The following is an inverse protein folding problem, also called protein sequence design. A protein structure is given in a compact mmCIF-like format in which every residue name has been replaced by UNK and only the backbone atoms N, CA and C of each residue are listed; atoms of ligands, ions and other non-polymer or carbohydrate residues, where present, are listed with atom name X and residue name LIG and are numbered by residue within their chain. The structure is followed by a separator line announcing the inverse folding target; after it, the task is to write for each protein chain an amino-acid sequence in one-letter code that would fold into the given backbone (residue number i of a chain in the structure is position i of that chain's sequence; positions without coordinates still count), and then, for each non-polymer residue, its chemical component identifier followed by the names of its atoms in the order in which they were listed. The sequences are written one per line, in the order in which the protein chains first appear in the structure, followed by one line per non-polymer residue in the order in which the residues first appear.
data_IF_516126947146
#
_entry.id   IF_516126947146
#
_cell.length_a   1.000
_cell.length_b   1.000
_cell.length_c   1.000
_cell.angle_alpha   90.00
_cell.angle_beta   90.00
_cell.angle_gamma   90.00
#
_symmetry.space_group_name_H-M   'P 1'
#
loop_
_entity.id
_entity.type
_entity.pdbx_description
1 polymer ?
#
# COMPACT_ATOMS: atom_id res chain seq x y z
N UNK A 1 5.22 3.31 -19.13
CA UNK A 1 6.43 3.45 -18.30
C UNK A 1 5.45 2.69 -17.36
N UNK A 2 6.14 1.48 -16.40
CA UNK A 2 5.75 0.74 -15.21
C UNK A 2 5.98 1.24 -13.83
N UNK A 3 5.56 1.54 -13.10
CA UNK A 3 5.96 1.93 -11.81
C UNK A 3 6.23 0.70 -10.87
N UNK A 4 5.30 0.01 -11.63
CA UNK A 4 5.54 -1.82 -10.62
C UNK A 4 5.69 -2.72 -11.52
N UNK A 5 6.38 -3.89 -11.54
CA UNK A 5 6.19 -5.01 -12.17
C UNK A 5 6.42 -6.65 -11.55
N UNK A 6 6.04 -7.61 -11.66
CA UNK A 6 6.52 -9.03 -11.18
C UNK A 6 6.53 -10.13 -12.43
N UNK A 7 7.12 -10.71 -12.51
CA UNK A 7 7.31 -11.55 -13.48
C UNK A 7 7.45 -12.71 -12.90
N UNK A 8 6.67 -13.79 -13.42
CA UNK A 8 7.15 -15.29 -12.37
C UNK A 8 7.27 -15.52 -11.54
N UNK A 9 6.86 -14.25 -10.31
CA UNK A 9 6.67 -14.33 -9.20
C UNK A 9 6.34 -15.47 -8.18
N UNK A 10 6.84 -16.68 -7.26
CA UNK A 10 6.70 -17.31 -6.74
C UNK A 10 6.84 -17.26 -5.21
N UNK A 11 6.46 -18.01 -4.46
CA UNK A 11 6.10 -17.63 -3.10
C UNK A 11 5.87 -19.00 -2.24
N UNK A 12 6.98 -19.49 -1.63
CA UNK A 12 6.92 -20.88 -0.98
C UNK A 12 7.15 -20.54 0.28
N UNK A 13 6.36 -21.21 1.09
CA UNK A 13 6.52 -20.45 3.28
C UNK A 13 7.21 -22.16 3.27
N UNK A 14 8.00 -22.43 4.29
CA UNK A 14 8.49 -23.71 5.32
C UNK A 14 7.67 -23.74 6.54
N UNK A 15 7.24 -24.43 6.98
CA UNK A 15 6.44 -25.06 8.38
C UNK A 15 7.51 -26.16 8.48
N UNK A 16 8.76 -26.63 8.90
CA UNK A 16 8.80 -27.89 9.75
C UNK A 16 9.85 -28.37 8.70
N UNK A 17 8.93 -29.38 8.34
CA UNK A 17 8.60 -30.40 7.03
C UNK A 17 8.28 -30.18 6.02
N UNK A 18 6.88 -29.55 6.16
CA UNK A 18 5.91 -29.46 4.93
C UNK A 18 6.37 -27.75 3.88
N UNK A 19 6.28 -27.22 2.94
CA UNK A 19 5.97 -26.34 2.39
C UNK A 19 4.88 -26.28 1.49
N UNK A 20 4.61 -24.73 1.72
CA UNK A 20 3.59 -24.55 0.94
C UNK A 20 3.35 -23.36 0.35
N UNK A 21 3.25 -23.84 -1.15
CA UNK A 21 3.05 -22.35 -2.31
C UNK A 21 2.21 -22.01 -2.30
N UNK A 22 2.82 -20.51 -2.23
CA UNK A 22 1.16 -19.51 -1.88
C UNK A 22 1.17 -18.66 -3.73
N UNK A 23 2.70 -18.39 -3.98
CA UNK A 23 2.51 -17.79 -5.50
C UNK A 23 3.26 -18.96 -6.01
N UNK A 24 2.48 -18.89 -7.61
CA UNK A 24 2.83 -20.12 -8.34
C UNK A 24 3.22 -19.48 -10.20
N UNK A 25 4.29 -18.23 -10.24
CA UNK A 25 3.72 -17.72 -11.28
C UNK A 25 3.26 -16.50 -11.88
N UNK A 26 3.16 -15.57 -10.11
CA UNK A 26 2.37 -14.93 -10.34
C UNK A 26 3.11 -13.34 -11.68
N UNK A 27 2.19 -13.21 -12.78
CA UNK A 27 3.10 -11.74 -13.22
C UNK A 27 1.71 -10.89 -13.38
N UNK A 28 2.18 -9.62 -13.14
CA UNK A 28 1.71 -8.19 -13.06
C UNK A 28 2.25 -7.00 -12.65
N UNK A 29 1.99 -6.01 -13.85
CA UNK A 29 2.02 -4.70 -13.81
C UNK A 29 1.49 -3.82 -13.86
N UNK A 30 1.89 -2.88 -13.07
CA UNK A 30 1.39 -1.54 -13.15
C UNK A 30 1.44 -0.18 -13.30
N UNK A 31 0.98 0.58 -14.45
CA UNK A 31 1.03 1.48 -15.49
C UNK A 31 1.74 2.93 -14.46
N UNK A 32 2.12 3.78 -14.81
CA UNK A 32 2.42 5.60 -13.98
C UNK A 32 1.17 6.08 -14.20
N UNK A 33 0.27 6.08 -12.71
CA UNK A 33 -0.96 7.03 -12.91
C UNK A 33 -2.14 6.12 -13.04
N UNK A 34 -2.08 4.90 -12.81
CA UNK A 34 -2.76 3.91 -13.06
C UNK A 34 -3.17 3.56 -11.55
N UNK A 35 -4.88 3.23 -11.51
CA UNK A 35 -5.31 2.39 -10.67
C UNK A 35 -5.91 0.68 -10.38
N UNK A 36 -5.19 0.33 -10.09
CA UNK A 36 -5.21 -1.76 -10.47
C UNK A 36 -5.98 -2.01 -9.28
N UNK A 37 -7.12 -2.73 -9.19
CA UNK A 37 -7.61 -3.65 -9.09
C UNK A 37 -7.20 -5.09 -8.27
N UNK A 38 -6.40 -5.63 -7.52
CA UNK A 38 -6.65 -7.04 -7.42
C UNK A 38 -7.53 -8.05 -6.44
N UNK A 39 -8.53 -8.41 -7.19
CA UNK A 39 -9.51 -9.11 -6.62
C UNK A 39 -8.89 -10.55 -6.68
N UNK A 40 -9.94 -11.66 -6.19
CA UNK A 40 -9.49 -12.81 -5.54
C UNK A 40 -10.18 -13.85 -4.28
N UNK A 41 -10.52 -15.07 -4.35
CA UNK A 41 -11.16 -15.44 -2.82
C UNK A 41 -9.97 -15.11 -1.70
N UNK A 42 -10.90 -15.56 -0.58
CA UNK A 42 -9.66 -15.77 0.57
C UNK A 42 -8.48 -16.82 0.22
N UNK A 43 -7.28 -16.94 0.54
CA UNK A 43 -6.00 -17.31 0.60
C UNK A 43 -5.54 -17.75 -0.69
N UNK A 44 -5.80 -16.57 -1.62
CA UNK A 44 -5.89 -16.80 -3.43
C UNK A 44 -4.10 -16.17 -3.59
N UNK A 45 -4.12 -15.76 -2.38
CA UNK A 45 -2.00 -15.11 -2.62
C UNK A 45 -2.04 -13.18 -2.64
N UNK A 46 -2.97 -12.66 -2.46
CA UNK A 46 -3.50 -11.53 -2.49
C UNK A 46 -2.49 -10.62 -1.68
N UNK A 47 -2.40 -10.43 -0.61
CA UNK A 47 -1.70 -9.95 0.45
C UNK A 47 -0.13 -10.75 0.25
N UNK A 48 0.30 -11.87 0.15
CA UNK A 48 1.54 -12.03 -0.02
C UNK A 48 2.01 -11.66 -1.47
N UNK A 49 1.42 -11.47 -2.42
CA UNK A 49 1.84 -10.60 -4.00
C UNK A 49 1.86 -9.24 -3.56
N UNK A 50 1.09 -8.52 -2.67
CA UNK A 50 1.27 -7.00 -2.57
C UNK A 50 2.70 -7.10 -1.28
N UNK A 51 2.72 -7.89 -0.32
CA UNK A 51 3.54 -7.58 0.20
C UNK A 51 5.42 -7.73 -0.40
N UNK A 52 5.56 -9.07 -1.18
CA UNK A 52 6.34 -8.77 -2.17
C UNK A 52 6.38 -7.67 -2.99
N UNK A 53 5.71 -7.20 -3.62
CA UNK A 53 5.81 -5.84 -4.29
C UNK A 53 5.74 -4.66 -3.81
N UNK A 54 5.30 -4.51 -2.03
CA UNK A 54 6.03 -3.44 -1.14
C UNK A 54 7.23 -3.79 -0.78
N UNK A 55 7.89 -4.58 -1.04
CA UNK A 55 9.06 -4.92 -0.55
C UNK A 55 9.13 -5.34 1.23
N UNK A 56 8.02 -5.79 1.41
CA UNK A 56 8.05 -6.41 2.67
C UNK A 56 8.03 -7.37 3.15
N UNK A 57 8.20 -8.74 1.52
CA UNK A 57 8.94 -10.14 2.10
C UNK A 57 9.60 -10.20 0.62
N UNK A 58 10.11 -11.12 0.60
CA UNK A 58 11.03 -11.79 -0.48
C UNK A 58 10.35 -12.91 -1.11
N UNK A 59 10.38 -12.78 -2.20
CA UNK A 59 9.93 -13.73 -3.49
C UNK A 59 10.98 -15.10 -3.10
N UNK A 60 10.51 -16.24 -3.63
CA UNK A 60 11.51 -17.08 -3.22
C UNK A 60 12.21 -17.19 -5.05
N UNK A 61 10.88 -16.93 -5.92
CA UNK A 61 12.01 -16.95 -7.64
C UNK A 61 11.05 -15.97 -8.23
N UNK A 62 11.52 -14.92 -9.42
CA UNK A 62 10.85 -14.27 -10.08
C UNK A 62 11.56 -12.56 -10.00
N UNK A 63 11.15 -12.34 -10.97
CA UNK A 63 11.60 -10.93 -10.78
C UNK A 63 10.57 -9.70 -10.42
N UNK A 64 10.40 -8.30 -9.48
CA UNK A 64 10.30 -7.56 -9.01
C UNK A 64 11.15 -6.22 -10.17
N UNK A 65 10.43 -5.53 -10.37
CA UNK A 65 10.81 -4.00 -10.52
C UNK A 65 9.88 -2.91 -10.05
N UNK A 66 10.57 -2.14 -9.64
CA UNK A 66 10.12 -0.37 -8.83
C UNK A 66 10.57 0.90 -9.52
N UNK A 67 9.82 1.72 -10.31
CA UNK A 67 10.41 2.82 -10.61
C UNK A 67 11.33 1.88 -11.57
N UNK A 68 11.06 1.34 -12.53
CA UNK A 68 12.29 1.56 -13.27
C UNK A 68 13.38 0.82 -12.92
N UNK A 69 12.93 0.08 -11.63
CA UNK A 69 14.62 -0.55 -11.35
C UNK A 69 14.32 -1.81 -10.73
N UNK A 70 15.65 -2.85 -10.97
CA UNK A 70 14.72 -3.97 -10.33
C UNK A 70 15.28 -4.38 -8.84
N UNK A 71 14.37 -5.06 -8.34
CA UNK A 71 15.13 -5.15 -6.84
C UNK A 71 15.47 -6.70 -6.93
N UNK A 72 16.18 -6.22 -5.89
CA UNK A 72 17.32 -7.65 -5.33
C UNK A 72 16.44 -7.77 -4.17
N UNK A 73 15.81 -8.88 -4.53
CA UNK A 73 15.04 -9.95 -3.26
C UNK A 73 15.89 -10.56 -1.98
N UNK A 74 16.94 -10.86 -2.76
CA UNK A 74 17.65 -11.62 -1.55
C UNK A 74 18.48 -10.62 -0.58
N UNK A 75 18.34 -9.36 -0.52
CA UNK A 75 18.98 -8.00 -0.18
C UNK A 75 17.84 -7.77 0.96
N UNK A 76 18.08 -7.62 1.90
CA UNK A 76 17.02 -6.62 3.04
C UNK A 76 17.12 -5.33 2.80
N UNK A 77 18.33 -4.82 2.89
CA UNK A 77 18.79 -3.53 2.73
C UNK A 77 18.54 -2.63 1.42
N UNK A 78 18.35 -3.61 0.33
CA UNK A 78 17.97 -3.42 -0.80
C UNK A 78 16.13 -3.06 -0.74
N UNK A 79 15.50 -3.60 -0.17
CA UNK A 79 13.94 -4.32 -0.36
C UNK A 79 13.93 -2.64 0.67
N UNK A 80 14.35 -2.14 1.75
CA UNK A 80 13.96 -1.34 2.79
C UNK A 80 14.48 0.06 2.15
N UNK A 81 15.80 0.15 1.52
CA UNK A 81 16.17 1.17 0.50
C UNK A 81 14.96 1.46 -0.56
N UNK A 82 14.49 1.01 -1.31
CA UNK A 82 13.13 0.70 -2.37
C UNK A 82 11.50 1.02 -1.77
N UNK A 83 11.61 0.38 -0.36
CA UNK A 83 9.77 0.91 0.16
C UNK A 83 10.33 2.05 0.44
N UNK A 84 11.52 2.62 1.38
CA UNK A 84 11.45 4.17 1.98
C UNK A 84 10.91 4.72 0.85
N UNK A 85 11.60 4.83 -0.38
CA UNK A 85 11.92 5.45 -1.53
C UNK A 85 10.71 5.84 -2.14
N UNK A 86 10.54 4.69 -2.54
CA UNK A 86 9.24 4.30 -3.82
C UNK A 86 7.99 4.65 -3.06
N UNK A 87 7.37 3.65 -2.05
CA UNK A 87 6.27 2.86 -1.75
C UNK A 87 5.42 3.66 -0.48
N UNK A 88 4.37 3.63 -0.65
CA UNK A 88 3.46 3.93 0.54
C UNK A 88 2.40 2.91 0.82
N UNK A 89 2.52 2.47 1.83
CA UNK A 89 1.65 1.09 2.57
C UNK A 89 0.91 1.67 3.07
N UNK A 90 -0.91 0.86 2.78
CA UNK A 90 -2.02 1.06 3.47
C UNK A 90 -2.89 -0.29 4.03
N UNK A 91 -2.94 -0.34 5.53
CA UNK A 91 -2.97 -1.45 5.62
C UNK A 91 -4.34 -1.98 6.41
N UNK A 92 -4.85 -3.36 6.13
CA UNK A 92 -6.32 -2.94 6.62
C UNK A 92 -6.63 -2.70 7.93
N UNK A 93 -5.60 -3.36 8.98
CA UNK A 93 -6.13 -3.05 10.21
C UNK A 93 -4.85 -1.52 10.72
N UNK A 94 -4.88 -0.88 9.62
CA UNK A 94 -4.35 0.46 10.06
C UNK A 94 -2.91 1.00 10.18
N UNK A 95 -2.60 -0.14 11.15
CA UNK A 95 -0.94 -0.14 12.25
C UNK A 95 -0.19 1.09 12.50
N UNK A 96 -1.47 2.09 13.19
CA UNK A 96 -0.95 3.28 13.62
C UNK A 96 -0.15 3.16 14.96
N UNK A 97 0.75 3.99 15.37
CA UNK A 97 1.23 3.83 16.62
C UNK A 97 0.34 4.20 17.56
N UNK A 98 0.06 3.63 18.54
CA UNK A 98 -0.86 4.01 19.41
C UNK A 98 -0.57 5.04 20.28
N UNK A 99 0.56 5.05 20.95
CA UNK A 99 1.30 6.21 21.40
C UNK A 99 1.30 7.51 20.79
N UNK A 100 1.35 7.52 19.29
CA UNK A 100 1.60 9.21 18.61
C UNK A 100 0.44 9.25 18.30
N UNK A 101 0.05 10.62 18.29
CA UNK A 101 -0.89 11.02 17.93
C UNK A 101 -0.95 11.54 16.32
N UNK A 102 -2.62 11.09 15.66
CA UNK A 102 -2.46 11.49 14.16
C UNK A 102 -1.23 12.13 12.90
N UNK A 103 -0.93 13.26 13.63
CA UNK A 103 0.12 13.78 13.92
C UNK A 103 1.80 13.31 13.39
N UNK A 104 1.49 12.74 14.76
CA UNK A 104 3.43 12.08 15.00
C UNK A 104 3.46 10.94 13.90
N UNK A 105 2.18 10.26 13.61
CA UNK A 105 2.18 9.07 12.96
C UNK A 105 3.07 9.20 11.63
N UNK A 106 2.20 10.24 11.01
CA UNK A 106 2.90 11.26 9.63
C UNK A 106 4.03 11.44 9.73
N UNK A 107 4.23 12.07 10.90
CA UNK A 107 5.76 12.75 11.15
C UNK A 107 6.83 12.02 11.43
N UNK A 108 6.60 10.92 11.89
CA UNK A 108 7.57 9.20 12.00
C UNK A 108 7.63 8.74 10.67
N UNK A 109 6.78 8.62 10.00
CA UNK A 109 7.06 8.14 8.61
C UNK A 109 7.96 9.34 7.66
N UNK A 110 7.76 10.54 8.16
CA UNK A 110 8.96 11.42 7.15
C UNK A 110 10.02 11.29 7.91
N UNK A 111 10.65 11.08 9.17
CA UNK A 111 11.87 10.67 10.00
C UNK A 111 12.43 9.89 9.07
N UNK A 112 11.85 8.48 9.13
CA UNK A 112 12.11 7.37 8.50
C UNK A 112 12.76 7.65 6.83
N UNK A 113 12.13 8.66 6.15
CA UNK A 113 12.38 8.98 5.03
C UNK A 113 13.33 9.51 4.73
N UNK A 114 14.15 10.33 6.01
CA UNK A 114 14.94 11.64 5.90
C UNK A 114 14.32 13.07 6.19
N UNK A 115 13.31 13.34 6.11
CA UNK A 115 12.70 14.50 6.47
C UNK A 115 12.24 14.45 7.93
N UNK A 116 12.75 15.42 8.42
CA UNK A 116 13.63 15.87 9.78
C UNK A 116 12.45 16.60 10.90
N UNK A 117 12.93 17.74 12.15
CA UNK A 117 12.78 18.75 12.67
C UNK A 117 11.16 19.09 11.98
N UNK A 118 11.66 20.64 11.95
CA UNK A 118 10.40 21.73 11.64
C UNK A 118 9.46 21.30 10.10
N UNK A 119 10.75 20.70 9.52
CA UNK A 119 10.27 20.93 7.99
C UNK A 119 9.05 19.04 7.93
N UNK A 120 9.64 17.82 8.77
CA UNK A 120 8.59 17.10 8.81
C UNK A 120 7.26 17.19 9.72
N UNK A 121 7.25 18.37 10.69
CA UNK A 121 6.11 18.21 11.09
C UNK A 121 5.14 19.39 10.08
N UNK A 122 5.55 20.44 9.31
CA UNK A 122 5.15 21.03 8.22
C UNK A 122 4.51 19.90 7.11
N UNK A 123 5.40 19.52 6.93
CA UNK A 123 5.08 18.34 5.85
C UNK A 123 3.66 16.96 6.48
N UNK A 124 3.61 16.74 7.62
CA UNK A 124 3.03 16.14 8.37
C UNK A 124 1.40 16.51 8.18
N UNK A 125 1.33 18.07 9.13
CA UNK A 125 0.53 19.08 8.94
C UNK A 125 -0.26 19.31 8.06
N UNK A 126 0.46 19.20 6.69
CA UNK A 126 0.11 19.23 5.52
C UNK A 126 -1.02 17.98 4.75
N UNK A 127 -0.29 16.81 5.08
CA UNK A 127 -0.94 15.55 4.98
C UNK A 127 -2.18 15.30 5.46
N UNK A 128 -2.32 15.70 6.81
CA UNK A 128 -3.54 15.14 7.88
C UNK A 128 -3.94 16.10 7.03
N UNK A 129 -3.83 17.08 7.29
CA UNK A 129 -4.84 18.60 6.45
C UNK A 129 -6.01 17.82 5.00
N UNK A 130 -5.45 17.79 4.21
CA UNK A 130 -5.29 17.46 3.05
C UNK A 130 -5.94 16.27 3.32
N UNK A 131 -6.27 14.77 4.16
CA UNK A 131 -7.19 13.69 4.55
C UNK A 131 -8.08 14.33 5.55
N UNK A 132 -8.31 15.75 5.35
CA UNK A 132 -9.46 15.79 5.95
C UNK A 132 -9.40 16.08 7.60
N UNK A 133 -8.54 16.45 8.09
CA UNK A 133 -8.12 16.04 9.59
C UNK A 133 -7.53 17.04 10.71
N UNK A 134 -7.03 17.73 10.10
CA UNK A 134 -6.62 18.97 10.58
C UNK A 134 -6.60 19.31 12.30
N UNK A 135 -8.37 19.49 12.51
CA UNK A 135 -9.03 19.67 13.98
C UNK A 135 -8.27 18.59 14.44
N UNK A 136 -8.10 17.28 14.30
CA UNK A 136 -8.03 15.78 14.94
C UNK A 136 -6.45 16.21 14.62
N UNK A 137 -5.36 16.69 14.92
CA UNK A 137 -4.61 16.12 14.12
C UNK A 137 -3.24 15.71 15.31
N UNK A 138 -3.73 16.06 16.91
CA UNK A 138 -3.23 15.78 18.15
C UNK A 138 -4.45 15.14 18.58
N UNK A 139 -4.73 13.58 17.96
CA UNK A 139 -6.06 12.69 19.19
C UNK A 139 -4.86 11.80 18.59
N UNK A 140 -5.00 10.76 19.39
CA UNK A 140 -4.38 9.74 19.64
C UNK A 140 -5.73 8.47 18.57
N UNK A 141 -4.85 7.09 18.44
CA UNK A 141 -5.50 6.55 17.32
C UNK A 141 -6.97 5.89 18.32
N UNK A 142 -6.67 5.75 19.59
CA UNK A 142 -7.51 4.96 20.26
C UNK A 142 -8.83 6.36 20.41
N UNK A 143 -8.72 7.30 20.24
CA UNK A 143 -10.03 8.41 20.74
C UNK A 143 -10.43 9.10 19.00
N UNK A 144 -9.76 8.09 17.69
CA UNK A 144 -10.31 8.05 16.29
C UNK A 144 -11.05 7.00 16.00
N UNK A 145 -12.04 7.37 14.79
CA UNK A 145 -12.73 6.68 14.20
C UNK A 145 -11.89 5.96 13.11
N UNK A 146 -12.93 4.58 13.02
CA UNK A 146 -12.22 3.90 12.03
C UNK A 146 -11.99 4.15 10.40
N UNK A 147 -12.38 5.14 9.77
CA UNK A 147 -12.41 6.02 9.38
C UNK A 147 -11.23 6.65 8.86
N UNK A 148 -11.16 7.92 10.47
CA UNK A 148 -10.30 8.93 10.80
C UNK A 148 -8.90 8.23 10.76
N UNK A 149 -8.74 6.82 11.33
CA UNK A 149 -7.53 6.16 11.21
C UNK A 149 -7.40 5.70 9.87
N UNK A 150 -8.30 5.42 8.77
CA UNK A 150 -8.00 5.01 7.83
C UNK A 150 -7.29 6.42 7.34
N UNK A 151 -7.64 7.10 7.54
CA UNK A 151 -7.08 8.19 6.65
C UNK A 151 -6.03 9.18 7.39
N UNK A 152 -5.50 8.25 8.78
CA UNK A 152 -4.63 8.61 8.87
C UNK A 152 -3.32 7.96 7.97
N UNK A 153 -3.88 6.97 8.04
CA UNK A 153 -2.65 5.41 7.58
C UNK A 153 -2.25 5.81 6.15
N UNK A 154 -3.58 6.63 5.26
CA UNK A 154 -2.91 6.95 3.74
C UNK A 154 -2.27 8.23 3.86
N UNK A 155 -2.48 9.36 5.60
CA UNK A 155 -1.54 10.56 4.88
C UNK A 155 0.19 10.15 5.20
N UNK A 156 -0.10 8.92 5.97
CA UNK A 156 1.33 8.64 6.46
C UNK A 156 1.52 7.97 5.37
N UNK A 157 0.96 7.01 4.59
CA UNK A 157 2.21 6.48 3.11
C UNK A 157 2.16 7.33 2.10
N UNK A 158 1.61 8.24 2.44
CA UNK A 158 1.68 9.60 1.71
C UNK A 158 2.86 10.14 1.71
N UNK A 159 3.27 9.82 2.93
CA UNK A 159 4.53 10.83 3.55
C UNK A 159 5.93 10.52 2.43
N UNK A 160 6.89 11.52 2.16
CA UNK A 160 7.75 12.02 1.31
C UNK A 160 7.28 11.54 0.05
N UNK A 161 6.19 11.75 -0.65
CA UNK A 161 6.08 11.34 -1.97
C UNK A 161 6.49 10.37 -2.79
N UNK A 162 5.56 8.97 -2.49
CA UNK A 162 5.90 7.75 -3.09
C UNK A 162 5.22 7.59 -4.35
N UNK A 163 6.47 7.53 -5.51
CA UNK A 163 5.63 6.57 -6.63
C UNK A 163 4.27 5.66 -6.69
N UNK A 164 4.62 4.74 -5.93
CA UNK A 164 3.49 3.38 -5.75
C UNK A 164 2.63 3.70 -4.40
N UNK A 165 1.82 3.67 -4.14
CA UNK A 165 0.91 3.62 -3.30
C UNK A 165 -0.11 2.25 -3.01
N UNK A 166 0.49 1.17 -2.36
CA UNK A 166 0.01 -0.32 -1.72
C UNK A 166 -1.17 -0.26 -0.90
N UNK A 167 -2.06 -0.40 -0.84
CA UNK A 167 -3.52 -0.78 -0.20
C UNK A 167 -4.03 -2.24 -0.20
N UNK A 168 -4.13 -2.93 1.37
CA UNK A 168 -4.47 -3.84 1.38
C UNK A 168 -5.89 -3.77 2.08
N UNK A 169 -6.88 -4.24 1.75
CA UNK A 169 -8.12 -3.78 2.15
C UNK A 169 -8.66 -2.75 2.41
N UNK A 170 -8.20 -1.75 2.04
CA UNK A 170 -8.48 -0.39 2.64
C UNK A 170 -10.17 0.35 2.96
N UNK A 171 -11.25 -0.16 2.31
CA UNK A 171 -12.26 -0.36 2.71
C UNK A 171 -12.79 -1.17 3.78
N UNK A 172 -12.50 -2.35 3.90
CA UNK A 172 -13.37 -3.06 4.91
C UNK A 172 -12.89 -2.49 6.14
N UNK A 173 -13.88 -2.96 7.34
CA UNK A 173 -14.36 -2.08 8.42
C UNK A 173 -15.10 -0.90 8.19
N UNK A 174 -15.13 0.07 7.16
CA UNK A 174 -15.75 1.19 7.08
C UNK A 174 -16.87 1.28 6.68
N UNK A 175 -17.90 2.31 7.00
CA UNK A 175 -19.47 2.11 6.39
C UNK A 175 -19.05 2.81 5.41
N UNK A 176 -20.24 2.75 4.20
CA UNK A 176 -20.41 2.89 2.96
C UNK A 176 -19.98 4.31 2.68
N UNK A 177 -20.53 5.03 3.00
CA UNK A 177 -19.83 6.80 3.28
C UNK A 177 -18.66 7.07 2.84
N UNK A 178 -18.03 6.62 4.18
CA UNK A 178 -16.49 6.49 4.89
C UNK A 178 -15.57 6.02 3.34
N UNK A 179 -16.15 4.86 2.80
CA UNK A 179 -15.24 3.73 2.06
C UNK A 179 -15.81 4.42 0.39
N UNK A 180 -16.33 5.00 0.61
CA UNK A 180 -16.44 5.74 -1.24
C UNK A 180 -15.65 7.29 -0.87
N UNK A 181 -15.70 7.88 0.14
CA UNK A 181 -14.28 9.22 0.82
C UNK A 181 -13.00 8.61 0.00
N UNK A 182 -12.72 7.37 0.85
CA UNK A 182 -11.53 7.02 0.59
C UNK A 182 -11.23 6.38 -1.11
N UNK A 183 -11.97 5.71 -1.61
CA UNK A 183 -11.86 5.41 -2.62
C UNK A 183 -11.80 6.77 -3.58
N UNK A 184 -12.80 8.11 -3.05
CA UNK A 184 -12.55 9.26 -4.21
C UNK A 184 -11.10 9.68 -3.82
N UNK A 185 -10.53 9.33 -2.46
CA UNK A 185 -9.05 10.06 -2.12
C UNK A 185 -8.17 9.39 -3.22
N UNK A 186 -8.40 8.06 -2.92
CA UNK A 186 -7.25 7.09 -4.02
C UNK A 186 -7.72 7.78 -5.38
N UNK A 187 -8.63 7.88 -5.98
CA UNK A 187 -9.03 8.29 -7.78
C UNK A 187 -8.04 9.64 -7.69
N UNK A 188 -8.43 10.73 -6.70
CA UNK A 188 -7.95 12.13 -6.81
C UNK A 188 -6.03 11.89 -6.90
N UNK A 189 -5.40 11.15 -5.96
CA UNK A 189 -4.28 10.92 -6.23
C UNK A 189 -3.42 10.20 -7.27
N UNK A 190 -4.29 9.30 -7.66
CA UNK A 190 -3.50 8.59 -9.28
C UNK A 190 -3.76 9.96 -10.21
N UNK A 191 -5.23 10.84 -10.47
CA UNK A 191 -5.31 11.61 -11.47
C UNK A 191 -4.80 12.54 -11.27
N UNK A 192 -4.55 13.40 -10.08
CA UNK A 192 -3.92 14.36 -9.82
C UNK A 192 -2.48 14.85 -9.56
N UNK A 193 -2.15 13.71 -9.03
CA UNK A 193 -0.64 13.49 -8.84
C UNK A 193 0.10 12.55 -9.76
N UNK A 194 -0.57 11.80 -10.45
CA UNK A 194 0.24 10.52 -11.72
C UNK A 194 0.32 9.67 -10.70
N UNK A 195 0.30 9.23 -9.51
CA UNK A 195 0.73 7.93 -8.46
C UNK A 195 -0.14 6.48 -8.91
N UNK A 196 0.42 5.64 -8.85
CA UNK A 196 0.36 4.62 -9.34
C UNK A 196 -0.48 3.47 -7.71
N UNK A 197 -1.60 3.18 -7.99
CA UNK A 197 -2.09 2.70 -6.78
C UNK A 197 -2.11 0.86 -7.05
N UNK A 198 -2.17 -0.12 -6.12
CA UNK A 198 -2.58 -0.91 -6.34
C UNK A 198 -3.55 -1.48 -5.07
N UNK A 199 -4.81 -1.84 -5.44
CA UNK A 199 -5.94 -1.90 -4.04
C UNK A 199 -6.20 -3.19 -4.41
N UNK A 200 -5.73 -4.11 -3.34
CA UNK A 200 -6.44 -5.46 -2.98
C UNK A 200 -7.38 -5.31 -2.30
N UNK A 201 -8.51 -5.76 -2.55
CA UNK A 201 -9.49 -6.16 -2.26
C UNK A 201 -11.07 -6.73 -2.72
N UNK A 202 -11.73 -7.51 -2.46
CA UNK A 202 -12.73 -8.08 -2.33
C UNK A 202 -14.29 -7.26 -2.64
N UNK A 203 -13.94 -5.86 -2.20
CA UNK A 203 -15.31 -4.70 -2.13
C UNK A 203 -15.31 -4.69 -4.14
N UNK A 204 -16.70 -5.07 -4.25
CA UNK A 204 -16.49 -4.95 -5.89
C UNK A 204 -17.04 -2.83 -5.83
N UNK A 205 -16.99 -2.08 -5.14
CA UNK A 205 -17.14 -0.84 -4.81
C UNK A 205 -15.78 -0.26 -5.31
N UNK A 206 -14.70 -1.23 -5.67
CA UNK A 206 -13.29 -0.50 -6.07
C UNK A 206 -13.34 -0.24 -7.74
N UNK A 207 -13.99 -1.17 -7.99
CA UNK A 207 -14.04 -1.81 -9.70
C UNK A 207 -14.54 -0.05 -9.86
N UNK A 208 -15.21 1.32 -9.32
CA UNK A 208 -16.11 2.52 -9.77
C UNK A 208 -14.68 3.18 -10.00
N UNK A 209 -13.51 3.48 -9.24
CA UNK A 209 -11.73 3.63 -9.59
C UNK A 209 -11.18 3.07 -10.15
N UNK A 210 -11.26 1.86 -10.68
CA UNK A 210 -10.25 1.34 -10.81
C UNK A 210 -10.20 1.42 -12.09
N UNK A 211 -8.66 1.66 -12.89
CA UNK A 211 -8.72 1.67 -14.42
C UNK A 211 -8.81 0.26 -14.86
N UNK A 212 -8.09 -0.64 -14.04
CA UNK A 212 -8.04 -2.06 -14.33
C UNK A 212 -8.40 -3.09 -13.14
N UNK A 213 -9.27 -4.21 -13.62
CA UNK A 213 -9.21 -5.38 -12.35
C UNK A 213 -8.58 -6.70 -12.91
N UNK A 214 -7.93 -6.73 -12.01
CA UNK A 214 -7.09 -8.07 -12.35
C UNK A 214 -7.49 -9.14 -11.01
N UNK A 215 -7.63 -10.75 -11.35
CA UNK A 215 -7.76 -11.47 -10.47
C UNK A 215 -6.79 -12.74 -10.03
N UNK A 216 -6.55 -13.08 -9.09
CA UNK A 216 -5.81 -13.76 -8.49
C UNK A 216 -5.95 -14.91 -7.98
N UNK A 217 -6.53 -16.15 -8.26
CA UNK A 217 -7.12 -17.62 -7.79
C UNK A 217 -5.64 -18.56 -8.15
N UNK A 218 -5.45 -19.14 -6.75
CA UNK A 218 -4.58 -20.16 -6.29
C UNK A 218 -2.90 -20.20 -6.92
N UNK A 219 -2.70 -18.51 -6.15
CA UNK A 219 -1.63 -18.05 -6.55
C UNK A 219 -1.33 -17.43 -8.42
N UNK A 220 -1.85 -17.52 -8.47
CA UNK A 220 -1.32 -17.62 -9.88
C UNK A 220 -2.63 -16.11 -10.45
N UNK A 221 -2.13 -15.47 -11.29
CA UNK A 221 -2.86 -13.80 -11.94
C UNK A 221 -3.17 -14.75 -13.51
N UNK A 222 -4.91 -14.60 -13.22
CA UNK A 222 -5.85 -15.05 -14.58
C UNK A 222 -5.46 -14.11 -15.84
N UNK A 223 -5.45 -14.49 -16.87
CA UNK A 223 -5.23 -13.73 -17.66
C UNK A 223 -6.00 -12.91 -18.35
#
# INVERSE_FOLDING_TARGET
MFNLSAEDVTKTFREGRESVSVLKGASLRLAAGEVLALEGPSGSGKTTLLSILGCLLSATSGRVEVAGQPVDSRKPAALQAVRRRHIGFVFQQFNLFPALSALENVEYALNLKGVVGDEATRQAAQLIERVGLAERARFLPRDLSGGQKQRVAIARALAASPSVVLADEPTANLDASVAAQILDLFSELARTEGRSLLIVTHDPKVRRVADRVVHIEDGRIAA
#
